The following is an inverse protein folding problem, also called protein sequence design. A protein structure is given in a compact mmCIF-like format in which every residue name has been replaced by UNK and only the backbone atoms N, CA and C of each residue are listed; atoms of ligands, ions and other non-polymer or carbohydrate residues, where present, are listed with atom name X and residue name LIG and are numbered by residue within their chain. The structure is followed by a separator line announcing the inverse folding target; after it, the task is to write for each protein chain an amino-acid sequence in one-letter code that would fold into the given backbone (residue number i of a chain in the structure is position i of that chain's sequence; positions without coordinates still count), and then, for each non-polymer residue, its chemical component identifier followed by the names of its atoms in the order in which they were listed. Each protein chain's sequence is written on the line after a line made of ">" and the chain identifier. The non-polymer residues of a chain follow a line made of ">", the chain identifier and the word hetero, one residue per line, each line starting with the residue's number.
data_IF_017039704144
#
_entry.id   IF_017039704144
#
_cell.length_a   1.000
_cell.length_b   1.000
_cell.length_c   1.000
_cell.angle_alpha   90.00
_cell.angle_beta   90.00
_cell.angle_gamma   90.00
#
_symmetry.space_group_name_H-M   'P 1'
#
loop_
_entity.id
_entity.type
_entity.pdbx_description
1 polymer ?
#
# COMPACT_ATOMS: atom_id res chain seq x y z
N UNK A 1 -2.88 21.88 7.18
CA UNK A 1 -1.84 21.81 6.43
C UNK A 1 -1.17 21.06 6.30
N UNK A 2 -0.37 20.49 4.68
CA UNK A 2 0.00 19.72 4.28
C UNK A 2 1.56 19.33 5.36
N UNK A 3 2.42 20.05 5.84
CA UNK A 3 4.06 20.04 6.36
C UNK A 3 3.29 19.19 7.90
N UNK A 4 1.98 19.71 8.42
CA UNK A 4 1.66 19.09 9.78
C UNK A 4 0.91 17.69 9.49
N UNK A 5 0.64 17.13 8.47
CA UNK A 5 0.23 16.22 8.01
C UNK A 5 0.75 14.63 7.94
N UNK A 6 1.82 15.48 7.14
CA UNK A 6 2.96 14.42 6.81
C UNK A 6 3.99 13.66 7.78
N UNK A 7 4.24 14.29 9.05
CA UNK A 7 4.90 13.68 10.04
C UNK A 7 3.31 12.99 11.01
N UNK A 8 2.51 13.30 11.04
CA UNK A 8 1.46 12.82 11.36
C UNK A 8 0.56 11.59 10.91
N UNK A 9 1.04 11.34 9.46
CA UNK A 9 0.94 10.41 9.52
C UNK A 9 1.76 9.24 8.92
N UNK A 10 3.78 9.70 8.70
CA UNK A 10 3.90 8.63 9.13
C UNK A 10 3.62 8.28 10.47
N UNK A 11 3.51 8.75 11.54
CA UNK A 11 3.17 8.28 12.82
C UNK A 11 1.79 7.31 13.24
N UNK A 12 1.26 7.67 12.19
CA UNK A 12 0.31 6.74 12.85
C UNK A 12 0.07 5.09 11.79
N UNK A 13 1.42 5.57 10.50
CA UNK A 13 1.82 4.01 10.19
C UNK A 13 2.54 3.36 10.91
N UNK A 14 3.61 3.94 11.94
CA UNK A 14 4.47 3.27 12.70
C UNK A 14 3.60 2.96 13.65
N UNK A 15 3.06 3.36 14.39
CA UNK A 15 1.94 2.68 15.55
C UNK A 15 0.90 1.95 15.00
N UNK A 16 0.58 1.94 13.59
CA UNK A 16 -0.13 0.31 13.16
C UNK A 16 0.75 -0.58 13.34
N UNK A 17 2.13 -0.92 12.39
CA UNK A 17 3.11 -1.74 12.56
C UNK A 17 3.28 -2.34 14.22
N UNK A 18 3.64 -1.02 15.01
CA UNK A 18 3.75 -1.72 16.46
C UNK A 18 2.67 -2.60 17.23
N UNK A 19 1.22 -2.15 16.47
CA UNK A 19 0.13 -2.80 16.81
C UNK A 19 0.04 -4.09 16.66
N UNK A 20 0.26 -4.22 14.97
CA UNK A 20 0.34 -5.64 14.25
C UNK A 20 1.40 -6.60 14.79
N UNK A 21 2.72 -6.44 15.64
CA UNK A 21 3.36 -7.13 16.07
C UNK A 21 2.29 -7.63 17.64
N UNK A 22 1.66 -6.98 18.07
CA UNK A 22 0.57 -7.87 19.04
C UNK A 22 -0.13 -8.33 18.87
N UNK A 23 -1.22 -8.45 17.33
CA UNK A 23 -2.13 -9.00 17.26
C UNK A 23 -1.87 -10.35 16.59
N UNK A 24 -0.57 -10.89 15.82
CA UNK A 24 -0.23 -12.15 15.27
C UNK A 24 -0.50 -11.63 13.30
N UNK A 25 0.21 -12.75 13.01
CA UNK A 25 0.12 -12.40 11.37
C UNK A 25 -1.04 -12.22 10.66
N UNK A 26 -2.12 -12.65 11.05
CA UNK A 26 -3.72 -12.28 10.63
C UNK A 26 -4.21 -11.44 10.70
N UNK A 27 -4.16 -10.93 11.95
CA UNK A 27 -4.83 -9.67 12.23
C UNK A 27 -3.58 -8.11 12.38
N UNK A 28 -2.83 -8.53 12.31
CA UNK A 28 -1.45 -7.57 11.88
C UNK A 28 -1.31 -7.21 10.62
N UNK A 29 -1.39 -8.27 9.91
CA UNK A 29 -1.41 -8.23 8.22
C UNK A 29 -2.83 -7.36 7.49
N UNK A 30 -3.94 -7.94 7.97
CA UNK A 30 -5.22 -6.67 8.27
C UNK A 30 -4.60 -5.48 8.58
N UNK A 31 -4.61 -4.84 9.86
CA UNK A 31 -4.24 -3.99 10.59
C UNK A 31 -3.44 -3.35 9.56
N UNK A 32 -2.31 -3.84 9.07
CA UNK A 32 -1.45 -3.09 8.11
C UNK A 32 -2.11 -2.77 6.80
N UNK A 33 -2.53 -3.43 6.54
CA UNK A 33 -3.83 -3.55 4.94
C UNK A 33 -4.80 -2.10 5.07
N UNK A 34 -5.19 -2.11 6.02
CA UNK A 34 -6.42 -1.12 6.85
C UNK A 34 -5.51 0.10 7.23
N UNK A 35 -5.29 -0.24 8.25
CA UNK A 35 -4.64 1.45 9.12
C UNK A 35 -3.46 1.68 8.48
N UNK A 36 -2.26 1.15 7.65
CA UNK A 36 -1.42 1.56 6.79
C UNK A 36 -2.03 2.77 5.75
N UNK A 37 -2.83 2.32 5.48
CA UNK A 37 -3.70 3.60 4.16
C UNK A 37 -4.54 4.81 4.69
N UNK A 38 -4.79 4.14 6.01
CA UNK A 38 -6.01 4.92 6.59
C UNK A 38 -5.55 6.50 6.37
N UNK A 39 -4.96 7.08 6.73
CA UNK A 39 -4.51 9.03 6.42
C UNK A 39 -5.17 8.83 5.02
N UNK A 40 -4.79 8.37 3.83
CA UNK A 40 -5.03 8.24 2.46
C UNK A 40 -6.48 8.11 2.45
N UNK A 41 -6.98 7.28 3.08
CA UNK A 41 -8.36 7.20 3.06
C UNK A 41 -9.12 7.99 3.51
N UNK A 42 -8.96 8.22 4.80
CA UNK A 42 -9.82 9.73 5.43
C UNK A 42 -9.56 11.00 5.12
N UNK A 43 -8.67 11.39 4.23
CA UNK A 43 -8.32 12.38 3.17
C UNK A 43 -9.16 12.27 2.35
N UNK A 44 -9.40 11.27 1.44
CA UNK A 44 -9.86 11.03 0.17
C UNK A 44 -11.13 11.07 0.40
N UNK A 45 -12.10 10.22 1.88
CA UNK A 45 -13.38 10.79 2.27
C UNK A 45 -13.80 11.99 2.39
N UNK A 46 -13.05 13.11 3.46
CA UNK A 46 -12.96 14.72 3.24
C UNK A 46 -13.26 15.05 1.87
N UNK A 47 -12.12 14.52 1.20
CA UNK A 47 -12.47 15.66 -0.06
C UNK A 47 -13.39 15.24 -1.21
N UNK A 48 -14.32 13.78 -1.14
CA UNK A 48 -15.03 13.68 -1.58
C UNK A 48 -16.77 14.32 -0.93
N UNK A 49 -16.45 14.28 0.23
CA UNK A 49 -17.29 14.90 1.12
C UNK A 49 -17.86 16.32 0.54
N UNK A 50 -16.25 16.70 0.14
CA UNK A 50 -16.76 18.37 -0.26
C UNK A 50 -16.30 18.34 -1.84
N UNK A 51 -17.14 17.39 -2.20
CA UNK A 51 -17.28 17.38 -4.20
C UNK A 51 -16.30 17.77 -4.93
N UNK A 52 -14.56 17.53 -4.15
CA UNK A 52 -13.37 17.48 -4.78
C UNK A 52 -13.28 16.18 -5.24
N UNK A 53 -14.08 15.95 -6.71
CA UNK A 53 -13.76 14.18 -7.05
C UNK A 53 -12.60 14.62 -7.62
N UNK A 54 -11.87 15.48 -8.20
CA UNK A 54 -10.71 15.72 -9.07
C UNK A 54 -9.09 15.44 -8.09
N UNK A 55 -9.64 16.02 -7.27
CA UNK A 55 -8.48 15.76 -5.68
C UNK A 55 -8.22 14.32 -5.83
N UNK A 56 -9.78 13.84 -5.00
CA UNK A 56 -9.57 12.40 -4.81
C UNK A 56 -8.49 11.38 -6.32
N UNK A 57 -8.93 11.89 -7.34
CA UNK A 57 -8.73 11.49 -8.49
C UNK A 57 -6.81 11.38 -8.88
N UNK A 58 -6.88 12.84 -8.51
CA UNK A 58 -5.06 12.54 -8.72
C UNK A 58 -4.32 12.45 -8.00
N UNK A 59 -4.90 12.56 -6.31
CA UNK A 59 -4.36 11.90 -5.22
C UNK A 59 -3.96 10.30 -5.28
N UNK A 60 -5.28 9.81 -5.51
CA UNK A 60 -4.80 7.68 -5.54
C UNK A 60 -3.83 8.00 -6.79
N UNK A 61 -4.28 8.71 -8.08
CA UNK A 61 -3.14 8.31 -8.90
C UNK A 61 -1.70 8.70 -8.73
N UNK A 62 -1.28 9.75 -7.87
CA UNK A 62 -0.37 9.94 -7.20
C UNK A 62 0.46 8.97 -6.24
N UNK A 63 -0.37 8.58 -5.32
CA UNK A 63 0.03 7.49 -4.85
C UNK A 63 0.62 6.21 -5.42
N UNK A 64 -0.51 5.97 -6.17
CA UNK A 64 0.23 4.65 -7.00
C UNK A 64 1.78 5.23 -8.09
N UNK A 65 1.74 6.40 -8.78
CA UNK A 65 2.80 6.85 -9.01
C UNK A 65 4.25 6.88 -8.16
N UNK A 66 3.69 7.23 -7.12
CA UNK A 66 4.92 7.64 -5.54
C UNK A 66 5.03 6.44 -5.36
N UNK A 67 4.91 5.20 -5.41
CA UNK A 67 5.47 4.21 -5.04
C UNK A 67 6.27 3.66 -5.76
N UNK A 68 5.51 3.51 -7.05
CA UNK A 68 6.14 2.79 -8.32
C UNK A 68 7.67 3.22 -8.71
N UNK A 69 7.16 4.64 -9.05
CA UNK A 69 8.74 5.42 -9.30
C UNK A 69 9.33 6.17 -8.14
N UNK A 70 9.04 6.63 -7.59
CA UNK A 70 9.75 7.76 -6.56
C UNK A 70 10.24 6.73 -5.43
N UNK A 71 9.51 5.85 -4.73
CA UNK A 71 10.10 5.75 -3.62
C UNK A 71 10.95 3.98 -4.22
N UNK A 72 10.56 3.12 -5.26
CA UNK A 72 11.23 2.05 -5.93
C UNK A 72 12.27 2.62 -6.66
N UNK A 73 12.38 4.11 -7.15
CA UNK A 73 13.13 4.54 -7.64
C UNK A 73 14.61 5.41 -6.71
N UNK A 74 14.21 5.43 -5.67
CA UNK A 74 14.79 5.93 -4.73
C UNK A 74 15.54 4.91 -4.33
N UNK A 75 15.15 4.12 -3.69
CA UNK A 75 15.34 2.63 -2.93
C UNK A 75 16.21 1.94 -3.90
N UNK A 76 16.20 2.02 -5.32
CA UNK A 76 16.47 0.98 -6.59
C UNK A 76 18.61 2.47 -6.53
N UNK A 77 17.88 3.68 -6.22
CA UNK A 77 19.40 4.27 -6.83
C UNK A 77 20.66 4.71 -5.42
N UNK A 78 19.79 4.46 -4.06
CA UNK A 78 20.33 4.62 -3.15
C UNK A 78 21.20 3.30 -2.66
N UNK A 79 20.60 2.37 -2.73
CA UNK A 79 20.70 0.73 -2.45
C UNK A 79 22.05 0.36 -3.57
N UNK A 80 21.78 0.98 -4.87
CA UNK A 80 22.60 0.61 -5.62
C UNK A 80 24.01 1.74 -5.64
N UNK A 81 23.91 3.29 -4.99
CA UNK A 81 25.03 3.36 -4.40
C UNK A 81 25.79 2.94 -3.38
N UNK A 82 25.49 2.62 -2.47
CA UNK A 82 25.60 1.36 -1.00
C UNK A 82 26.20 0.63 -1.45
N UNK A 83 25.86 0.20 -2.37
CA UNK A 83 26.51 -0.92 -2.87
C UNK A 83 26.94 -0.98 -4.48
N UNK A 84 27.90 -0.29 -4.48
CA UNK A 84 28.99 0.43 -5.84
C UNK A 84 29.62 -0.82 -6.68
N UNK A 85 30.10 -1.73 -5.22
CA UNK A 85 31.05 -2.20 -5.72
C UNK A 85 30.24 -4.34 -5.93
N UNK A 86 28.71 -4.22 -5.62
CA UNK A 86 28.73 -5.72 -5.87
C UNK A 86 27.49 -5.59 -6.69
N UNK A 87 26.95 -5.96 -8.03
CA UNK A 87 25.76 -6.50 -8.46
C UNK A 87 24.54 -6.66 -7.18
N UNK A 88 23.68 -5.60 -7.18
CA UNK A 88 22.31 -5.52 -6.54
C UNK A 88 21.32 -6.78 -8.05
N UNK A 89 21.59 -8.44 -7.29
CA UNK A 89 21.18 -9.14 -7.76
C UNK A 89 19.95 -9.83 -6.91
N UNK A 90 18.55 -9.27 -7.69
CA UNK A 90 17.42 -9.65 -7.40
C UNK A 90 17.18 -11.32 -7.62
N UNK A 91 17.50 -11.64 -8.01
CA UNK A 91 17.44 -13.33 -8.74
C UNK A 91 19.05 -14.28 -8.70
N UNK A 92 19.53 -14.14 -7.08
CA UNK A 92 20.83 -14.72 -6.85
C UNK A 92 19.46 -16.08 -6.17
N UNK A 93 20.39 -17.11 -5.91
CA UNK A 93 19.76 -18.54 -5.24
C UNK A 93 19.96 -18.23 -3.84
N UNK A 94 20.29 -17.24 -3.49
CA UNK A 94 20.54 -16.31 -1.93
C UNK A 94 19.43 -16.00 -1.60
N UNK A 95 18.51 -15.03 -2.27
CA UNK A 95 17.16 -14.13 -2.28
C UNK A 95 16.44 -15.34 -1.52
N UNK A 96 15.36 -15.35 -0.76
CA UNK A 96 14.48 -16.19 -0.35
C UNK A 96 13.49 -16.83 -1.56
N UNK A 97 12.93 -17.86 -1.83
CA UNK A 97 12.10 -18.03 -2.94
C UNK A 97 11.13 -17.11 -2.67
N UNK A 98 10.64 -17.21 -1.77
CA UNK A 98 9.11 -16.64 -0.79
C UNK A 98 9.45 -15.18 -1.51
N UNK A 99 9.85 -14.44 -0.70
CA UNK A 99 10.03 -12.77 -1.75
C UNK A 99 10.18 -13.01 -3.23
N UNK A 100 10.68 -12.97 -4.02
CA UNK A 100 10.65 -13.38 -5.21
C UNK A 100 9.10 -13.79 -6.10
N UNK A 101 8.40 -14.77 -5.26
CA UNK A 101 6.98 -15.08 -5.70
C UNK A 101 6.00 -14.26 -5.00
N UNK A 102 6.28 -13.18 -4.05
CA UNK A 102 5.67 -12.13 -3.39
C UNK A 102 5.51 -11.27 -4.36
N UNK A 103 7.09 -10.91 -4.77
CA UNK A 103 7.28 -9.84 -5.38
C UNK A 103 6.33 -9.55 -6.95
N UNK A 104 6.59 -11.18 -7.49
CA UNK A 104 5.76 -11.69 -8.36
C UNK A 104 4.21 -11.61 -8.04
N UNK A 105 3.59 -11.68 -7.76
CA UNK A 105 2.34 -11.65 -7.01
C UNK A 105 1.97 -10.68 -7.05
N UNK A 106 2.41 -9.35 -6.15
CA UNK A 106 2.34 -7.96 -6.22
C UNK A 106 2.08 -7.51 -7.23
N UNK A 107 3.36 -7.56 -8.40
CA UNK A 107 3.29 -6.56 -9.74
C UNK A 107 1.81 -7.54 -10.34
N UNK A 108 1.58 -8.62 -10.44
CA UNK A 108 0.93 -9.27 -11.25
C UNK A 108 -0.51 -8.85 -10.81
N UNK A 109 -0.78 -8.82 -9.74
CA UNK A 109 -2.15 -7.73 -8.81
C UNK A 109 -1.81 -6.63 -9.28
N UNK A 110 -0.98 -5.66 -9.12
CA UNK A 110 -0.94 -4.28 -9.70
C UNK A 110 -1.31 -4.19 -11.24
N UNK A 111 -0.60 -5.11 -11.83
CA UNK A 111 -0.85 -4.57 -13.52
C UNK A 111 -2.58 -5.52 -13.70
N UNK A 112 -3.36 -6.04 -12.81
CA UNK A 112 -4.10 -6.23 -12.75
C UNK A 112 -5.07 -5.16 -13.17
N UNK A 113 -4.34 -4.30 -11.63
CA UNK A 113 -5.78 -3.36 -11.41
C UNK A 113 -5.45 -2.46 -12.41
N UNK A 114 -4.48 -1.75 -13.02
CA UNK A 114 -3.89 -0.78 -14.11
C UNK A 114 -4.51 -1.49 -15.02
N UNK A 115 -5.03 -2.66 -15.61
CA UNK A 115 -5.69 -2.90 -16.70
C UNK A 115 -7.10 -3.09 -16.62
N UNK A 116 -7.78 -3.37 -15.31
CA UNK A 116 -9.29 -2.65 -14.80
C UNK A 116 -9.40 -0.93 -14.80
N UNK A 117 -8.35 -0.68 -14.74
CA UNK A 117 -8.36 0.48 -14.68
C UNK A 117 -8.64 1.78 -16.01
N UNK A 118 -7.81 1.33 -16.66
CA UNK A 118 -7.25 1.71 -18.04
C UNK A 118 -8.82 1.35 -19.46
N UNK A 119 -9.55 0.56 -18.81
CA UNK A 119 -10.66 0.42 -19.77
C UNK A 119 -11.95 1.33 -19.66
N UNK A 120 -12.03 1.89 -17.95
CA UNK A 120 -12.72 2.84 -18.29
C UNK A 120 -11.93 4.39 -18.97
N UNK A 121 -10.83 4.65 -18.64
CA UNK A 121 -10.28 5.84 -19.06
C UNK A 121 -10.29 5.42 -20.53
N UNK A 122 -9.33 4.09 -21.16
CA UNK A 122 -9.92 4.61 -22.59
C UNK A 122 -11.15 4.81 -23.01
N UNK A 123 -12.27 4.12 -22.75
CA UNK A 123 -13.91 4.65 -23.47
C UNK A 123 -13.74 6.20 -22.94
N UNK A 124 -13.40 6.97 -21.91
CA UNK A 124 -13.24 8.50 -21.67
C UNK A 124 -13.04 9.01 -22.64
N UNK A 125 -11.55 8.43 -23.32
CA UNK A 125 -10.67 9.30 -24.12
C UNK A 125 -11.57 8.81 -25.76
N UNK A 126 -11.67 7.79 -25.96
CA UNK A 126 -12.15 7.66 -27.13
C UNK A 126 -13.67 8.18 -27.90
N UNK A 127 -14.23 8.37 -26.79
CA UNK A 127 -15.46 9.24 -27.05
C UNK A 127 -15.62 10.63 -27.84
N UNK A 128 -16.72 10.54 -28.76
CA UNK A 128 -16.10 11.86 -29.72
C UNK A 128 -16.82 12.49 -28.88
N UNK A 129 -17.70 12.65 -27.54
CA UNK A 129 -18.56 13.58 -26.92
C UNK A 129 -18.33 13.15 -25.29
N UNK A 130 -17.93 13.87 -24.42
CA UNK A 130 -17.98 13.81 -22.99
C UNK A 130 -19.35 13.34 -22.27
N UNK A 131 -20.18 14.24 -22.89
CA UNK A 131 -21.82 14.20 -22.38
C UNK A 131 -22.21 13.02 -22.67
N UNK A 132 -21.86 12.07 -24.00
CA UNK A 132 -22.72 10.62 -24.68
C UNK A 132 -22.05 9.57 -23.28
N UNK A 133 -20.83 9.73 -22.77
CA UNK A 133 -19.90 8.32 -22.11
C UNK A 133 -19.71 8.96 -20.55
N UNK A 134 -20.35 10.05 -20.10
CA UNK A 134 -20.08 10.40 -18.86
C UNK A 134 -20.98 9.38 -17.90
N UNK A 135 -22.64 8.80 -18.31
CA UNK A 135 -23.00 7.80 -17.60
C UNK A 135 -22.40 6.63 -17.76
N UNK A 136 -22.13 6.03 -18.92
CA UNK A 136 -21.60 4.53 -19.53
C UNK A 136 -20.40 4.67 -18.72
N UNK A 137 -19.77 5.17 -18.75
CA UNK A 137 -18.04 5.56 -18.08
C UNK A 137 -18.29 5.18 -16.39
N UNK A 138 -19.07 5.70 -15.99
CA UNK A 138 -19.04 5.71 -14.62
C UNK A 138 -20.02 4.13 -14.24
N UNK A 139 -20.93 3.56 -14.85
CA UNK A 139 -21.36 2.14 -14.72
C UNK A 139 -20.05 1.43 -14.86
N UNK A 140 -19.03 1.67 -15.72
CA UNK A 140 -17.75 0.66 -16.26
C UNK A 140 -17.02 0.82 -15.06
N UNK A 141 -16.64 2.19 -14.42
CA UNK A 141 -15.73 2.36 -13.12
C UNK A 141 -16.35 1.62 -12.06
N UNK A 142 -17.97 1.57 -11.78
CA UNK A 142 -18.21 1.10 -10.47
C UNK A 142 -18.16 -0.59 -10.73
N UNK A 143 -17.87 -1.20 -12.05
CA UNK A 143 -18.31 -2.57 -12.28
C UNK A 143 -16.55 -3.05 -12.07
N UNK A 144 -15.71 -2.31 -12.71
CA UNK A 144 -14.24 -2.13 -12.52
C UNK A 144 -13.86 -1.98 -10.87
N UNK A 145 -14.24 -1.36 -10.16
CA UNK A 145 -14.33 -1.11 -8.48
C UNK A 145 -14.84 -2.52 -7.99
N UNK A 146 -15.89 -2.89 -8.02
CA UNK A 146 -16.64 -4.05 -7.51
C UNK A 146 -15.77 -5.44 -8.14
N UNK A 147 -15.47 -5.31 -9.24
CA UNK A 147 -14.22 -6.27 -9.56
C UNK A 147 -13.27 -6.48 -8.78
N UNK A 148 -12.64 -5.41 -9.15
CA UNK A 148 -10.99 -5.11 -7.86
C UNK A 148 -11.09 -5.12 -6.38
N UNK A 149 -12.21 -4.97 -5.74
CA UNK A 149 -12.64 -5.08 -4.46
C UNK A 149 -12.73 -6.29 -4.24
N UNK A 150 -12.86 -7.78 -5.35
CA UNK A 150 -13.63 -8.78 -5.11
C UNK A 150 -12.27 -9.36 -4.99
N UNK A 151 -11.50 -9.03 -6.17
CA UNK A 151 -10.25 -9.73 -6.61
C UNK A 151 -9.34 -9.02 -4.74
N UNK A 152 -9.13 -7.95 -4.67
CA UNK A 152 -8.54 -8.09 -3.39
C UNK A 152 -8.51 -8.66 -2.14
N UNK A 153 -10.27 -8.62 -2.11
CA UNK A 153 -11.02 -9.82 -0.88
C UNK A 153 -9.84 -11.32 -0.93
N UNK A 154 -9.80 -12.04 -1.97
CA UNK A 154 -9.38 -13.03 -2.45
C UNK A 154 -8.01 -12.84 -2.34
N UNK A 155 -7.02 -11.86 -2.56
CA UNK A 155 -5.75 -11.86 -2.75
C UNK A 155 -5.55 -11.64 -0.94
N UNK A 156 -6.38 -10.89 0.09
CA UNK A 156 -5.88 -10.80 1.20
C UNK A 156 -6.45 -12.74 2.20
N UNK A 157 -7.20 -13.05 1.33
CA UNK A 157 -7.57 -14.60 1.89
C UNK A 157 -6.21 -15.43 1.48
N UNK A 158 -5.83 -15.27 0.16
CA UNK A 158 -4.55 -15.95 -0.43
C UNK A 158 -3.26 -15.88 0.95
N UNK A 159 -3.01 -14.17 1.25
CA UNK A 159 -1.95 -13.65 2.07
C UNK A 159 -2.03 -13.99 3.28
N UNK A 160 -3.35 -13.88 3.66
CA UNK A 160 -3.35 -14.16 4.95
C UNK A 160 -3.80 -15.31 5.62
N UNK A 161 -4.20 -16.55 5.09
CA UNK A 161 -4.43 -17.58 5.19
C UNK A 161 -4.15 -18.82 4.37
N UNK A 162 -4.06 -18.83 3.14
CA UNK A 162 -3.95 -19.83 2.49
C UNK A 162 -2.36 -20.58 2.00
N UNK A 163 -2.34 -19.20 2.23
CA UNK A 163 -0.49 -18.94 1.39
C UNK A 163 0.82 -18.03 2.23
N UNK A 164 0.36 -18.30 3.69
CA UNK A 164 0.78 -17.55 4.60
C UNK A 164 2.32 -17.57 5.26
N UNK A 165 3.26 -18.49 4.68
CA UNK A 165 4.18 -19.36 4.90
C UNK A 165 4.95 -18.40 3.46
N UNK A 166 4.36 -17.95 2.24
CA UNK A 166 4.84 -16.93 1.42
C UNK A 166 5.27 -15.69 1.92
N UNK A 167 4.45 -15.16 2.76
CA UNK A 167 4.63 -13.73 3.62
C UNK A 167 5.09 -13.60 4.84
N UNK A 168 5.09 -14.74 5.37
CA UNK A 168 5.54 -14.52 6.85
C UNK A 168 6.94 -14.58 7.27
N UNK A 169 8.13 -14.76 6.05
CA UNK A 169 9.40 -14.79 5.77
C UNK A 169 9.99 -13.50 5.48
N UNK A 170 8.97 -12.40 5.10
CA UNK A 170 9.62 -11.21 4.93
C UNK A 170 9.75 -10.52 6.00
N UNK A 171 9.23 -10.32 6.87
CA UNK A 171 9.01 -10.17 8.62
C UNK A 171 10.80 -10.28 9.13
N UNK A 172 11.31 -11.73 8.99
CA UNK A 172 12.61 -12.27 9.21
C UNK A 172 13.54 -12.07 8.26
N UNK A 173 13.30 -11.87 7.23
CA UNK A 173 14.42 -11.43 6.21
C UNK A 173 15.38 -9.92 5.60
N UNK A 174 14.13 -8.84 6.50
CA UNK A 174 14.52 -7.34 6.62
C UNK A 174 15.77 -7.94 7.64
N UNK A 175 15.66 -8.41 8.50
CA UNK A 175 16.19 -8.62 9.44
C UNK A 175 17.80 -9.17 9.33
N UNK A 176 18.27 -9.19 8.21
CA UNK A 176 20.15 -9.88 8.11
C UNK A 176 21.15 -9.04 7.23
N UNK A 177 20.37 -7.71 7.60
CA UNK A 177 21.77 -6.72 7.00
C UNK A 177 22.27 -5.62 8.33
N UNK A 178 23.29 -6.73 8.79
CA UNK A 178 24.77 -6.64 9.89
C UNK A 178 24.31 -5.05 10.35
N UNK A 179 23.99 -4.67 11.64
CA UNK A 179 24.52 -4.08 12.70
C UNK A 179 23.94 -2.57 12.72
N UNK A 180 23.03 -2.77 13.82
CA UNK A 180 22.77 -1.45 14.63
C UNK A 180 21.08 -1.19 14.60
N UNK A 181 20.08 -1.87 14.35
CA UNK A 181 18.46 -1.64 15.21
C UNK A 181 18.28 -3.30 15.86
N UNK A 182 18.01 -3.00 17.35
CA UNK A 182 17.42 -3.82 18.22
C UNK A 182 16.66 -4.36 17.45
N UNK A 183 16.41 -5.59 18.05
CA UNK A 183 15.32 -6.69 18.24
C UNK A 183 14.00 -5.66 18.24
N UNK A 184 13.09 -5.82 16.86
CA UNK A 184 11.89 -4.82 17.18
C UNK A 184 10.72 -5.46 18.03
N UNK A 185 11.07 -5.53 19.51
CA UNK A 185 10.34 -5.65 20.51
C UNK A 185 9.89 -3.73 20.10
N UNK A 186 8.50 -4.42 20.34
CA UNK A 186 7.53 -3.58 19.87
C UNK A 186 7.85 -2.03 20.86
N UNK A 187 8.13 -0.82 20.74
CA UNK A 187 9.01 0.02 21.76
C UNK A 187 7.44 0.91 22.85
N UNK A 188 6.45 0.50 22.06
CA UNK A 188 5.06 1.09 22.74
C UNK A 188 4.25 -0.09 22.83
N UNK A 189 3.48 -0.12 24.26
CA UNK A 189 2.93 -1.64 24.75
C UNK A 189 1.86 -1.32 23.97
N UNK A 190 0.70 -2.34 23.88
CA UNK A 190 -0.33 -2.24 22.66
C UNK A 190 -1.25 -1.37 23.07
N UNK A 191 -1.88 -1.49 24.37
CA UNK A 191 -2.64 -0.57 24.84
C UNK A 191 -2.35 1.19 24.72
N UNK A 192 -1.44 1.66 24.52
CA UNK A 192 -0.72 2.80 24.72
C UNK A 192 -0.70 2.98 23.15
N UNK A 193 -0.20 1.89 22.33
CA UNK A 193 -0.03 2.00 20.85
C UNK A 193 -1.87 2.33 20.19
N UNK A 194 -2.32 1.70 20.47
CA UNK A 194 -4.01 1.58 20.26
C UNK A 194 -4.85 2.73 20.49
N UNK A 195 -4.43 3.21 22.09
CA UNK A 195 -4.81 5.20 22.38
C UNK A 195 -4.40 5.70 21.34
N UNK A 196 -2.81 6.31 21.17
CA UNK A 196 -2.16 6.98 20.52
C UNK A 196 -2.85 6.88 19.24
N UNK A 197 -2.75 6.00 18.80
CA UNK A 197 -3.61 5.30 17.12
C UNK A 197 -4.83 6.05 16.78
N UNK A 198 -6.01 6.16 17.99
CA UNK A 198 -6.80 6.40 17.88
C UNK A 198 -6.80 8.10 18.20
N UNK A 199 -6.25 8.73 18.90
CA UNK A 199 -6.43 9.75 19.46
C UNK A 199 -5.82 10.55 17.92
N UNK A 200 -4.72 10.11 17.29
CA UNK A 200 -4.12 10.64 15.88
C UNK A 200 -4.81 10.61 14.82
N UNK A 201 -5.75 9.30 14.80
CA UNK A 201 -6.63 9.34 13.94
C UNK A 201 -7.94 10.58 14.15
N UNK A 202 -8.59 10.90 15.23
CA UNK A 202 -9.32 11.33 15.93
C UNK A 202 -9.27 13.00 15.16
N UNK A 203 -7.74 13.06 15.53
CA UNK A 203 -6.95 14.61 15.26
C UNK A 203 -7.16 15.05 14.15
N UNK A 204 -6.70 13.70 12.87
CA UNK A 204 -6.87 13.88 11.42
C UNK A 204 -8.08 14.13 10.85
N UNK A 205 -8.86 13.68 11.31
CA UNK A 205 -10.10 13.48 10.95
C UNK A 205 -11.19 14.78 11.38
#
# INVERSE_FOLDING_TARGET
>A
SLLGLTPLAERVSFLTEQIAVYTGPTVGGLLNATCGNITELIIAIFALKSNQIAVVKYSLLGSILSNLLLVLGTSLLCGGIANIRDEQKYDRDSVPWNLKRQADMNSLMLLLALLCHLLPLLFTYSAASPELTAEPSLYLSRAASIVMLGAYFVYLIFQLWTHRQLFEAEEEGECEGENNSAEEEAVIGFWSGFAWLAGMTVFIA
#
